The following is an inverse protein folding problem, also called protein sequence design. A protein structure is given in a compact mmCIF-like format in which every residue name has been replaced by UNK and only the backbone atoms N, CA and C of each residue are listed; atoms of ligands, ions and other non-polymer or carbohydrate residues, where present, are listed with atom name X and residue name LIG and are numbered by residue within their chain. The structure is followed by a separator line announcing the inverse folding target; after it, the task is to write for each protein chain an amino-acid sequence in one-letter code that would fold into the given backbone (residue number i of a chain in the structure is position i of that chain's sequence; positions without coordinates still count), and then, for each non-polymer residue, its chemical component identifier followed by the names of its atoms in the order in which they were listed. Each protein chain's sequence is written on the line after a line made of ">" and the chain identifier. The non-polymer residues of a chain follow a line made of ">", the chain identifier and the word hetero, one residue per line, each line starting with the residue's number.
data_IF_700348815259
#
_entry.id   IF_700348815259
#
_cell.length_a   1.000
_cell.length_b   1.000
_cell.length_c   1.000
_cell.angle_alpha   90.00
_cell.angle_beta   90.00
_cell.angle_gamma   90.00
#
_symmetry.space_group_name_H-M   'P 1'
#
loop_
_entity.id
_entity.type
_entity.pdbx_description
1 polymer ?
#
# COMPACT_ATOMS: atom_id res chain seq x y z
N UNK A 1 27.12 5.67 1.45
CA UNK A 1 26.31 4.57 1.43
C UNK A 1 25.26 4.63 0.44
N UNK A 2 25.27 4.28 -0.95
CA UNK A 2 24.46 4.94 -1.89
C UNK A 2 22.64 4.00 -2.19
N UNK A 3 22.39 4.88 -2.85
CA UNK A 3 20.77 4.11 -3.10
C UNK A 3 20.90 2.77 -3.47
N UNK A 4 21.90 2.37 -4.51
CA UNK A 4 21.80 1.00 -5.12
C UNK A 4 22.50 -0.06 -3.74
N UNK A 5 23.16 0.34 -3.00
CA UNK A 5 23.03 -0.48 -1.63
C UNK A 5 22.58 -0.87 -0.97
N UNK A 6 21.58 0.16 -0.80
CA UNK A 6 19.69 -0.46 -0.34
C UNK A 6 19.14 -1.16 -0.93
N UNK A 7 18.60 -0.52 -2.51
CA UNK A 7 18.31 -1.61 -3.06
C UNK A 7 18.69 -2.87 -3.14
N UNK A 8 19.96 -3.36 -3.18
CA UNK A 8 20.78 -4.74 -3.29
C UNK A 8 20.70 -5.09 -1.99
N UNK A 9 20.54 -4.95 -1.16
CA UNK A 9 19.79 -5.79 0.63
C UNK A 9 18.58 -6.06 0.00
N UNK A 10 17.59 -4.70 0.26
CA UNK A 10 15.96 -5.13 0.16
C UNK A 10 15.92 -6.59 -1.15
N UNK A 11 16.55 -6.41 -2.07
CA UNK A 11 16.20 -7.18 -3.11
C UNK A 11 16.69 -8.69 -2.29
N UNK A 12 18.48 -8.76 -1.95
CA UNK A 12 18.45 -9.89 -1.14
C UNK A 12 17.82 -10.33 -0.27
N UNK A 13 16.98 -9.78 0.81
CA UNK A 13 16.14 -10.07 1.69
C UNK A 13 14.55 -10.30 1.03
N UNK A 14 14.31 -10.15 0.12
CA UNK A 14 12.63 -10.47 -0.87
C UNK A 14 12.88 -11.68 -1.64
N UNK A 15 14.42 -12.74 -2.05
CA UNK A 15 14.35 -14.23 -2.70
C UNK A 15 14.10 -14.64 -1.54
N UNK A 16 14.69 -14.53 -0.33
CA UNK A 16 14.58 -16.09 0.58
C UNK A 16 12.75 -15.83 1.22
N UNK A 17 12.57 -14.08 1.41
CA UNK A 17 10.97 -14.32 1.76
C UNK A 17 10.30 -15.02 1.06
N UNK A 18 9.93 -14.54 -0.83
CA UNK A 18 9.31 -15.09 -1.57
C UNK A 18 9.31 -16.88 -2.04
N UNK A 19 10.96 -17.46 -1.64
CA UNK A 19 10.73 -18.68 -1.64
C UNK A 19 10.49 -19.64 -0.25
N UNK A 20 10.13 -18.91 0.51
CA UNK A 20 9.55 -19.21 2.36
C UNK A 20 8.10 -19.43 1.91
N UNK A 21 7.59 -18.20 1.32
CA UNK A 21 6.46 -18.31 1.05
C UNK A 21 5.84 -19.25 0.17
N UNK A 22 6.81 -19.88 -0.81
CA UNK A 22 6.22 -20.64 -1.95
C UNK A 22 5.93 -21.67 -0.98
N UNK A 23 7.38 -22.36 -0.41
CA UNK A 23 7.25 -23.64 0.52
C UNK A 23 6.29 -23.90 1.28
N UNK A 24 5.61 -22.87 2.09
CA UNK A 24 4.81 -22.68 3.33
C UNK A 24 3.18 -23.00 3.00
N UNK A 25 3.30 -22.38 1.29
CA UNK A 25 2.09 -21.91 0.74
C UNK A 25 1.38 -23.17 -0.13
N UNK A 26 2.85 -24.27 -0.62
CA UNK A 26 2.68 -25.82 -1.13
C UNK A 26 2.59 -26.45 0.44
N UNK A 27 2.78 -26.68 1.33
CA UNK A 27 2.18 -27.13 2.46
C UNK A 27 0.78 -26.98 2.51
N UNK A 28 0.41 -26.01 2.52
CA UNK A 28 -0.86 -25.38 3.29
C UNK A 28 -1.95 -25.57 2.19
N UNK A 29 -1.46 -25.87 0.65
CA UNK A 29 -2.61 -26.12 -0.25
C UNK A 29 -3.02 -24.67 -1.31
N UNK A 30 -1.94 -23.74 -0.85
CA UNK A 30 -2.60 -22.26 -1.23
C UNK A 30 -1.35 -21.74 -2.43
N UNK A 31 -0.74 -23.20 -3.03
CA UNK A 31 0.07 -23.13 -4.06
C UNK A 31 -0.14 -21.76 -5.39
N UNK A 32 -1.83 -22.36 -5.74
CA UNK A 32 -2.14 -21.92 -6.81
C UNK A 32 -2.46 -19.99 -6.57
N UNK A 33 -2.84 -19.38 -5.68
CA UNK A 33 -3.01 -18.07 -5.21
C UNK A 33 -1.95 -17.72 -5.21
N UNK A 34 -0.92 -18.51 -4.35
CA UNK A 34 0.65 -17.35 -4.75
C UNK A 34 1.28 -17.31 -5.86
N UNK A 35 1.54 -18.66 -6.59
CA UNK A 35 1.57 -18.53 -8.24
C UNK A 35 1.15 -17.21 -8.65
N UNK A 36 -0.34 -17.16 -8.41
CA UNK A 36 -1.08 -16.48 -9.69
C UNK A 36 -0.78 -14.71 -8.93
N UNK A 37 -0.36 -14.92 -7.76
CA UNK A 37 0.04 -13.11 -7.20
C UNK A 37 1.15 -13.11 -8.09
N UNK A 38 1.97 -13.91 -7.93
CA UNK A 38 3.38 -13.59 -8.15
C UNK A 38 3.61 -13.25 -9.56
N UNK A 39 2.92 -13.98 -10.93
CA UNK A 39 2.72 -14.01 -11.63
C UNK A 39 1.88 -12.47 -12.36
N UNK A 40 0.76 -11.96 -11.45
CA UNK A 40 0.54 -10.90 -11.33
C UNK A 40 1.10 -9.55 -11.21
N UNK A 41 2.23 -9.80 -10.15
CA UNK A 41 3.14 -8.60 -9.42
C UNK A 41 3.84 -8.41 -10.71
N UNK A 42 4.09 -9.43 -11.29
CA UNK A 42 5.47 -9.33 -12.58
C UNK A 42 4.90 -8.59 -14.30
N UNK A 43 3.49 -9.27 -14.07
CA UNK A 43 2.48 -8.46 -15.26
C UNK A 43 2.34 -7.34 -14.72
N UNK A 44 2.56 -6.70 -13.64
CA UNK A 44 1.47 -5.39 -13.29
C UNK A 44 3.19 -4.39 -13.25
N UNK A 45 4.56 -5.12 -12.99
CA UNK A 45 5.39 -4.36 -13.02
C UNK A 45 6.22 -3.90 -14.29
N UNK A 46 6.30 -5.25 -15.41
CA UNK A 46 6.61 -5.01 -16.52
C UNK A 46 5.22 -3.99 -17.11
N UNK A 47 3.99 -4.35 -17.18
CA UNK A 47 2.99 -3.18 -17.49
C UNK A 47 3.15 -1.58 -17.51
N UNK A 48 3.46 -1.38 -15.70
CA UNK A 48 4.23 -0.26 -15.73
C UNK A 48 5.07 0.28 -16.12
N UNK A 49 5.93 -0.42 -16.64
CA UNK A 49 7.68 -0.19 -17.19
C UNK A 49 7.23 0.16 -18.45
N UNK A 50 6.43 -0.36 -18.99
CA UNK A 50 6.03 -0.12 -20.33
C UNK A 50 4.90 1.45 -20.77
N UNK A 51 4.19 1.11 -19.37
CA UNK A 51 3.11 2.29 -19.81
C UNK A 51 3.07 3.75 -19.02
N UNK A 52 4.18 3.61 -18.69
CA UNK A 52 4.51 5.08 -18.12
C UNK A 52 5.28 5.81 -19.20
N UNK A 53 6.27 5.08 -19.70
CA UNK A 53 6.96 6.14 -21.20
C UNK A 53 6.59 6.23 -21.77
N UNK A 54 5.37 5.57 -22.55
CA UNK A 54 4.27 5.71 -23.15
C UNK A 54 3.50 6.85 -23.33
N UNK A 55 2.69 7.02 -22.47
CA UNK A 55 1.69 7.44 -21.73
C UNK A 55 2.40 9.02 -21.03
N UNK A 56 2.91 9.52 -20.69
CA UNK A 56 4.05 10.51 -19.86
C UNK A 56 3.30 11.49 -20.59
N UNK A 57 3.43 11.50 -22.19
CA UNK A 57 3.61 12.58 -22.95
C UNK A 57 1.77 13.69 -22.71
N UNK A 58 0.95 12.28 -22.44
CA UNK A 58 -0.44 12.84 -22.71
C UNK A 58 -0.89 13.31 -21.51
N UNK A 59 0.08 13.08 -20.12
CA UNK A 59 -0.49 14.06 -19.14
C UNK A 59 0.34 15.82 -19.26
N UNK A 60 1.33 15.75 -20.02
CA UNK A 60 1.83 16.53 -20.33
C UNK A 60 0.95 17.71 -21.51
N UNK A 61 0.22 16.88 -22.28
CA UNK A 61 -0.55 17.56 -23.50
C UNK A 61 -2.05 17.64 -22.13
N UNK A 62 -2.17 16.89 -21.34
CA UNK A 62 -3.60 17.76 -20.58
C UNK A 62 -3.36 18.36 -19.53
N UNK A 63 -1.87 19.15 -19.55
CA UNK A 63 -1.73 19.85 -18.47
C UNK A 63 -0.92 20.05 -16.94
N UNK A 64 -1.27 18.46 -16.69
CA UNK A 64 -1.09 17.55 -15.95
C UNK A 64 0.78 17.32 -15.90
N UNK A 65 1.76 18.31 -15.42
CA UNK A 65 2.57 18.65 -15.09
C UNK A 65 3.59 19.34 -14.09
N UNK A 66 4.24 19.64 -13.84
CA UNK A 66 5.01 20.67 -12.83
C UNK A 66 6.56 20.33 -13.20
N UNK A 67 7.42 21.20 -12.78
CA UNK A 67 8.84 21.02 -12.68
C UNK A 67 9.45 20.81 -11.59
N UNK A 68 10.64 20.68 -11.89
CA UNK A 68 11.51 19.87 -10.48
C UNK A 68 11.89 21.49 -9.81
N UNK A 69 11.29 21.35 -8.39
CA UNK A 69 11.97 23.12 -7.98
C UNK A 69 13.33 22.24 -7.17
N UNK A 70 13.64 21.28 -6.80
CA UNK A 70 15.12 21.53 -6.80
C UNK A 70 16.11 21.76 -8.03
N UNK A 71 15.80 21.63 -9.00
CA UNK A 71 16.85 22.15 -10.27
C UNK A 71 16.93 23.55 -10.07
N UNK A 72 15.69 24.32 -9.88
CA UNK A 72 15.67 25.80 -10.45
C UNK A 72 16.77 26.33 -10.92
N UNK A 73 16.78 27.27 -11.86
CA UNK A 73 18.36 28.00 -12.29
C UNK A 73 19.04 26.76 -13.02
N UNK A 74 18.44 25.73 -13.64
CA UNK A 74 19.47 24.82 -14.14
C UNK A 74 18.76 24.05 -15.05
N UNK A 75 19.32 24.14 -16.53
CA UNK A 75 18.50 23.75 -18.01
C UNK A 75 17.58 22.28 -17.66
N UNK A 76 17.70 21.68 -16.52
CA UNK A 76 17.06 20.03 -15.92
C UNK A 76 15.76 20.87 -14.77
N UNK A 77 15.80 22.06 -14.58
CA UNK A 77 14.72 22.99 -13.89
C UNK A 77 13.30 23.36 -14.47
N UNK A 78 13.82 23.66 -16.10
CA UNK A 78 12.87 24.19 -16.91
C UNK A 78 12.33 23.05 -17.81
N UNK A 79 12.23 21.63 -17.64
CA UNK A 79 11.70 20.36 -18.31
C UNK A 79 10.39 20.51 -17.48
N UNK A 80 9.56 19.66 -18.24
CA UNK A 80 8.12 20.21 -17.49
C UNK A 80 8.41 18.42 -17.79
N UNK A 81 7.83 18.19 -16.48
CA UNK A 81 8.02 16.75 -15.96
C UNK A 81 6.43 16.21 -15.75
N UNK A 82 5.82 15.28 -16.39
CA UNK A 82 4.29 14.71 -15.96
C UNK A 82 4.19 14.29 -14.74
N UNK A 83 3.04 15.35 -14.26
CA UNK A 83 2.36 14.92 -12.76
C UNK A 83 1.49 13.39 -12.87
N UNK A 84 0.91 12.89 -11.78
CA UNK A 84 -0.12 11.90 -11.25
C UNK A 84 0.19 10.71 -11.99
N UNK A 85 1.55 10.26 -12.31
CA UNK A 85 1.93 9.15 -13.17
C UNK A 85 1.45 7.98 -12.44
N UNK A 86 1.46 8.27 -11.09
CA UNK A 86 0.85 6.93 -9.78
C UNK A 86 -0.42 6.14 -10.69
N UNK A 87 -0.98 7.10 -11.13
CA UNK A 87 -2.47 6.31 -12.10
C UNK A 87 -2.20 5.49 -12.52
N UNK A 88 -0.98 5.37 -13.39
CA UNK A 88 -0.67 3.99 -14.12
C UNK A 88 0.06 3.02 -13.62
N UNK A 89 0.42 3.60 -12.43
CA UNK A 89 0.86 1.88 -11.35
C UNK A 89 -0.31 1.26 -10.88
N UNK A 90 -1.24 2.55 -9.89
CA UNK A 90 -2.46 1.77 -9.97
C UNK A 90 -2.98 1.68 -10.54
N UNK A 91 -3.23 1.52 -11.71
CA UNK A 91 -4.38 1.03 -12.92
C UNK A 91 -4.02 -0.51 -13.17
N UNK A 92 -2.49 -0.68 -13.12
CA UNK A 92 -1.86 -2.03 -13.62
C UNK A 92 -2.31 -2.95 -12.32
N UNK A 93 -2.10 -2.19 -10.79
CA UNK A 93 -2.45 -3.04 -9.77
C UNK A 93 -3.89 -3.55 -9.82
N UNK A 94 -4.81 -2.23 -9.92
CA UNK A 94 -6.16 -2.72 -9.81
C UNK A 94 -6.84 -4.01 -10.85
N UNK A 95 -5.90 -3.76 -12.22
CA UNK A 95 -6.40 -4.89 -12.88
C UNK A 95 -5.92 -6.26 -12.27
N UNK A 96 -4.49 -6.01 -11.63
CA UNK A 96 -4.33 -7.23 -10.76
C UNK A 96 -5.37 -8.10 -10.02
N UNK A 97 -5.35 -7.08 -8.96
CA UNK A 97 -6.56 -7.25 -7.96
C UNK A 97 -7.54 -7.56 -8.77
N UNK A 98 -8.37 -7.17 -9.92
CA UNK A 98 -9.55 -7.75 -10.48
C UNK A 98 -9.01 -9.35 -10.70
N UNK A 99 -8.02 -9.17 -11.27
CA UNK A 99 -7.69 -11.06 -11.88
C UNK A 99 -7.24 -12.29 -11.02
N UNK A 100 -6.74 -11.35 -9.24
CA UNK A 100 -7.24 -11.79 -8.46
C UNK A 100 -7.90 -12.64 -7.60
N UNK A 101 -9.18 -11.45 -7.80
CA UNK A 101 -10.10 -11.91 -7.15
C UNK A 101 -10.79 -13.33 -8.02
N UNK A 102 -11.10 -13.38 -9.36
CA UNK A 102 -11.36 -14.66 -9.86
C UNK A 102 -10.79 -15.63 -9.16
N UNK A 103 -9.63 -15.67 -8.53
CA UNK A 103 -8.58 -16.78 -7.97
C UNK A 103 -8.97 -16.99 -6.48
N UNK A 104 -9.33 -16.34 -5.39
CA UNK A 104 -10.19 -16.93 -4.41
C UNK A 104 -11.38 -16.51 -4.09
N UNK A 105 -11.47 -17.61 -2.63
CA UNK A 105 -12.36 -17.63 -2.20
C UNK A 105 -13.40 -17.01 -1.20
N UNK A 106 -12.42 -15.78 -0.88
CA UNK A 106 -12.82 -15.00 0.49
C UNK A 106 -14.12 -13.44 -0.81
N UNK A 107 -15.04 -13.84 -0.97
CA UNK A 107 -15.22 -12.43 -2.48
C UNK A 107 -15.26 -11.17 -1.36
N UNK A 108 -15.91 -11.44 -0.36
CA UNK A 108 -16.33 -10.49 0.62
C UNK A 108 -15.27 -9.12 1.05
N UNK A 109 -14.34 -9.83 1.76
CA UNK A 109 -13.11 -8.96 1.50
C UNK A 109 -12.56 -8.37 0.63
N UNK A 110 -11.59 -9.20 0.12
CA UNK A 110 -11.42 -8.95 -1.35
C UNK A 110 -12.02 -7.74 -1.93
N UNK A 111 -13.49 -7.93 -2.60
CA UNK A 111 -14.12 -6.73 -3.06
C UNK A 111 -13.86 -5.44 -2.12
N UNK A 112 -14.14 -5.35 -0.60
CA UNK A 112 -14.42 -4.38 0.16
C UNK A 112 -12.87 -3.95 -0.02
N UNK A 113 -12.02 -4.62 0.07
CA UNK A 113 -10.45 -3.88 -0.86
C UNK A 113 -10.22 -3.48 -1.65
N UNK A 114 -10.88 -4.18 -2.73
CA UNK A 114 -10.57 -3.46 -4.30
C UNK A 114 -11.35 -2.17 -4.36
N UNK A 115 -12.49 -1.75 -3.82
CA UNK A 115 -13.07 -1.19 -3.84
C UNK A 115 -12.77 0.18 -3.32
N UNK A 116 -12.22 -0.10 -2.14
CA UNK A 116 -11.39 0.80 -1.09
C UNK A 116 -10.02 1.55 -1.98
N UNK A 117 -8.95 0.58 -2.21
CA UNK A 117 -8.47 1.53 -3.12
C UNK A 117 -8.76 2.14 -4.59
N UNK A 118 -9.73 1.32 -5.30
CA UNK A 118 -10.47 1.99 -6.28
C UNK A 118 -10.56 3.19 -5.69
N UNK A 119 -11.29 3.63 -5.10
CA UNK A 119 -12.15 4.88 -4.00
C UNK A 119 -10.79 5.71 -4.12
N UNK A 120 -9.56 5.13 -3.08
CA UNK A 120 -8.70 6.03 -2.90
C UNK A 120 -7.70 6.46 -3.95
N UNK A 121 -7.43 5.57 -4.91
CA UNK A 121 -7.03 5.73 -6.43
C UNK A 121 -7.45 6.98 -7.11
N UNK A 122 -9.12 6.45 -7.55
CA UNK A 122 -9.86 7.80 -7.97
C UNK A 122 -9.60 9.01 -7.24
N UNK A 123 -10.02 9.36 -5.80
CA UNK A 123 -10.06 10.38 -5.33
C UNK A 123 -8.62 11.36 -4.89
N UNK A 124 -7.35 10.71 -4.66
CA UNK A 124 -6.01 10.90 -4.94
C UNK A 124 -6.15 11.76 -6.35
N UNK A 125 -6.49 10.85 -7.65
CA UNK A 125 -5.95 11.42 -9.01
C UNK A 125 -7.16 13.11 -8.72
N UNK A 126 -8.34 12.83 -8.23
CA UNK A 126 -8.97 14.05 -8.73
C UNK A 126 -8.57 15.63 -7.32
N UNK A 127 -7.69 15.02 -6.54
CA UNK A 127 -7.12 15.98 -5.66
C UNK A 127 -5.90 16.37 -6.30
N UNK A 128 -4.83 15.80 -7.18
CA UNK A 128 -3.60 16.13 -8.05
C UNK A 128 -4.56 17.41 -9.19
N UNK A 129 -6.06 16.50 -9.85
CA UNK A 129 -6.38 17.79 -10.47
C UNK A 129 -6.94 19.22 -10.29
N UNK A 130 -7.77 18.82 -8.77
CA UNK A 130 -8.79 19.54 -8.55
C UNK A 130 -8.10 20.66 -7.71
N UNK A 131 -6.77 20.48 -6.80
CA UNK A 131 -6.18 21.06 -5.76
C UNK A 131 -6.99 21.13 -4.65
N UNK A 132 -7.38 20.49 -4.36
CA UNK A 132 -8.57 20.57 -3.00
C UNK A 132 -7.77 20.96 -1.35
N UNK A 133 -8.11 21.99 -1.13
CA UNK A 133 -8.51 22.11 0.20
C UNK A 133 -8.14 21.08 1.56
N UNK A 134 -7.16 21.64 1.90
CA UNK A 134 -6.22 20.68 3.07
C UNK A 134 -7.77 19.68 3.75
N UNK A 135 -8.66 20.53 4.20
CA UNK A 135 -9.93 19.50 4.55
C UNK A 135 -10.61 18.40 4.29
N UNK A 136 -10.13 18.71 2.64
CA UNK A 136 -10.95 17.29 2.18
C UNK A 136 -9.99 16.64 1.83
N UNK A 137 -8.50 16.42 2.28
CA UNK A 137 -7.79 15.76 2.03
C UNK A 137 -8.16 14.93 3.00
N UNK A 138 -8.23 15.06 4.88
CA UNK A 138 -8.88 14.17 5.70
C UNK A 138 -10.19 13.67 5.44
N UNK A 139 -11.33 14.29 4.65
CA UNK A 139 -12.22 13.65 4.37
C UNK A 139 -12.55 12.46 3.25
N UNK A 140 -11.51 12.96 1.97
CA UNK A 140 -11.44 11.63 0.92
C UNK A 140 -11.48 10.10 1.23
N UNK A 141 -10.13 10.11 2.53
CA UNK A 141 -9.58 8.96 2.66
C UNK A 141 -10.61 8.51 2.99
N UNK A 142 -11.34 8.91 4.61
CA UNK A 142 -12.50 8.17 4.90
C UNK A 142 -13.49 7.99 4.31
N UNK A 143 -14.10 8.58 3.23
CA UNK A 143 -15.03 7.95 2.47
C UNK A 143 -14.47 6.43 1.88
N UNK A 144 -12.97 6.70 0.78
CA UNK A 144 -12.63 5.97 0.76
C UNK A 144 -12.15 4.42 1.21
N UNK A 145 -12.20 4.77 2.53
CA UNK A 145 -12.03 3.23 3.58
C UNK A 145 -13.17 2.47 3.73
N UNK A 146 -14.68 3.03 3.67
CA UNK A 146 -15.67 3.00 3.99
C UNK A 146 -16.13 1.40 3.96
N UNK A 147 -15.82 1.08 2.60
CA UNK A 147 -15.91 0.03 2.34
C UNK A 147 -15.07 -1.36 2.93
N UNK A 148 -13.91 -1.33 3.40
CA UNK A 148 -13.08 -1.83 4.54
C UNK A 148 -13.75 -1.96 5.33
N UNK A 149 -13.79 -0.64 6.06
CA UNK A 149 -14.93 -0.90 7.37
C UNK A 149 -15.81 -1.24 7.57
N UNK A 150 -16.76 -1.45 6.97
CA UNK A 150 -17.74 -1.92 6.95
C UNK A 150 -17.61 -3.91 6.91
N UNK A 151 -16.87 -3.93 6.64
CA UNK A 151 -16.41 -5.00 6.12
C UNK A 151 -15.56 -5.87 6.84
N UNK A 152 -14.97 -5.10 8.17
CA UNK A 152 -14.37 -5.45 9.58
C UNK A 152 -15.04 -6.58 10.16
N UNK A 153 -14.71 -7.70 10.12
CA UNK A 153 -14.80 -8.54 10.69
C UNK A 153 -14.22 -9.34 11.92
N UNK A 154 -13.08 -8.62 12.49
CA UNK A 154 -12.05 -9.01 12.94
C UNK A 154 -12.01 -8.39 14.95
N UNK A 155 -11.47 -8.80 15.81
CA UNK A 155 -11.81 -8.75 16.87
C UNK A 155 -11.72 -6.67 17.40
N UNK A 156 -12.14 -6.27 17.89
CA UNK A 156 -12.11 -4.46 18.16
C UNK A 156 -11.16 -4.66 19.36
N UNK A 157 -10.14 -5.87 20.22
CA UNK A 157 -9.60 -5.94 21.27
C UNK A 157 -8.42 -5.45 20.70
N UNK A 158 -7.66 -4.58 22.11
CA UNK A 158 -6.66 -3.85 21.51
C UNK A 158 -5.45 -4.61 22.92
N UNK A 159 -4.49 -4.95 22.79
CA UNK A 159 -3.51 -5.39 23.67
C UNK A 159 -2.43 -3.58 23.70
N UNK A 160 -2.99 -3.48 25.36
CA UNK A 160 -2.86 -2.51 26.46
C UNK A 160 -0.68 -2.66 26.02
N UNK A 161 0.13 -1.59 25.91
CA UNK A 161 1.52 -1.43 25.64
C UNK A 161 2.16 -1.78 27.01
N UNK A 162 3.13 -2.74 26.80
CA UNK A 162 3.57 -2.92 28.86
C UNK A 162 3.80 -1.84 29.45
N UNK A 163 4.20 -1.20 29.18
CA UNK A 163 4.44 0.08 30.40
C UNK A 163 2.91 0.58 30.56
N UNK A 164 2.14 0.19 30.31
CA UNK A 164 0.59 1.23 30.97
C UNK A 164 -0.42 -0.32 31.41
N UNK A 165 0.14 -1.51 31.62
CA UNK A 165 -0.34 -2.67 32.25
C UNK A 165 -0.03 -2.59 33.66
N UNK A 166 0.58 -2.46 34.34
CA UNK A 166 0.69 -1.87 35.45
C UNK A 166 -0.11 -0.59 35.91
N UNK A 167 -0.81 -0.15 35.39
CA UNK A 167 -1.62 1.13 35.99
C UNK A 167 -2.77 0.63 35.59
N UNK A 168 -3.67 -0.16 34.47
CA UNK A 168 -4.88 -0.58 34.07
C UNK A 168 -4.70 -1.78 34.34
N UNK A 169 -4.41 -2.66 34.81
CA UNK A 169 -4.40 -4.31 35.21
C UNK A 169 -5.25 -5.42 34.34
N UNK A 170 -5.12 -5.03 33.07
CA UNK A 170 -5.93 -5.51 31.76
C UNK A 170 -4.53 -5.81 31.37
N UNK A 171 -4.57 -7.15 30.19
CA UNK A 171 -3.89 -7.37 29.12
C UNK A 171 -4.44 -6.85 27.84
N UNK A 172 -6.03 -6.82 27.96
CA UNK A 172 -6.74 -6.99 26.56
C UNK A 172 -7.88 -6.27 26.55
N UNK A 173 -8.07 -5.18 26.07
CA UNK A 173 -9.32 -4.09 26.43
C UNK A 173 -10.11 -4.18 25.12
N UNK A 174 -11.64 -4.14 24.90
CA UNK A 174 -12.33 -4.31 24.02
C UNK A 174 -12.73 -2.88 24.10
N UNK A 175 -12.41 -2.17 22.99
CA UNK A 175 -12.26 -0.57 22.61
C UNK A 175 -13.85 -0.60 21.52
N UNK A 176 -14.51 -1.15 21.08
CA UNK A 176 -15.75 -1.75 20.28
C UNK A 176 -15.83 -0.50 19.13
N UNK A 177 -16.54 0.40 18.63
CA UNK A 177 -16.24 1.62 18.03
C UNK A 177 -15.75 1.96 17.67
N UNK A 178 -14.64 2.44 19.14
CA UNK A 178 -13.11 3.34 19.07
C UNK A 178 -12.42 2.63 18.15
N UNK A 179 -12.49 1.02 17.65
CA UNK A 179 -11.56 0.41 17.01
C UNK A 179 -11.85 0.85 15.59
N UNK A 180 -13.22 1.23 15.24
CA UNK A 180 -13.50 1.39 13.51
C UNK A 180 -12.62 2.85 13.75
N UNK A 181 -13.09 3.68 14.31
CA UNK A 181 -12.76 5.30 14.67
C UNK A 181 -11.02 5.09 14.26
N UNK A 182 -10.14 3.96 14.87
CA UNK A 182 -9.05 4.31 15.25
C UNK A 182 -8.42 4.01 13.57
N UNK A 183 -9.18 2.49 13.15
CA UNK A 183 -8.89 2.32 11.66
C UNK A 183 -8.80 3.40 10.31
N UNK A 184 -10.00 4.10 10.78
CA UNK A 184 -10.31 5.08 9.51
C UNK A 184 -9.34 6.22 9.76
N UNK A 185 -9.31 6.64 11.18
CA UNK A 185 -7.98 7.58 11.52
C UNK A 185 -6.47 6.99 10.99
N UNK A 186 -6.21 5.75 10.92
CA UNK A 186 -5.35 5.12 10.58
C UNK A 186 -4.93 5.54 8.93
N UNK A 187 -6.38 5.13 8.58
CA UNK A 187 -6.32 5.69 6.66
C UNK A 187 -5.50 6.94 6.48
N UNK A 188 -6.51 7.44 7.11
CA UNK A 188 -6.29 8.96 6.88
C UNK A 188 -4.84 9.65 7.08
N UNK A 189 -4.37 8.60 8.27
CA UNK A 189 -2.26 8.80 9.10
C UNK A 189 -1.73 8.30 7.12
N UNK A 190 -2.33 7.79 6.50
CA UNK A 190 -0.96 6.31 6.26
C UNK A 190 -1.60 7.36 4.58
N UNK A 191 -2.21 8.20 4.56
CA UNK A 191 -2.30 9.00 3.07
C UNK A 191 -1.80 9.86 3.21
N UNK A 192 -1.69 10.67 4.44
CA UNK A 192 -1.18 11.96 4.00
C UNK A 192 -0.02 11.94 5.05
N UNK A 193 0.69 11.02 5.32
CA UNK A 193 2.37 11.06 5.59
C UNK A 193 2.94 10.21 5.00
N UNK A 194 2.92 10.18 4.07
CA UNK A 194 3.57 9.59 2.56
C UNK A 194 3.23 11.25 2.16
N UNK A 195 2.51 11.91 1.72
CA UNK A 195 2.28 13.11 0.54
C UNK A 195 2.90 14.41 1.53
N UNK A 196 2.94 13.96 2.90
CA UNK A 196 3.99 15.39 3.43
C UNK A 196 5.38 15.32 3.46
N UNK A 197 5.56 13.87 3.54
CA UNK A 197 7.54 13.37 3.56
C UNK A 197 7.45 13.49 2.15
N UNK A 198 7.27 14.08 1.17
CA UNK A 198 7.17 14.26 -0.04
C UNK A 198 8.29 15.31 -0.60
N UNK A 199 8.52 15.24 -2.30
CA UNK A 199 9.23 16.79 -2.43
C UNK A 199 10.72 16.42 -3.06
N UNK A 200 11.40 15.58 -3.15
CA UNK A 200 12.46 14.83 -3.33
C UNK A 200 12.30 13.48 -4.53
N UNK A 201 13.03 13.51 -5.30
CA UNK A 201 13.10 12.87 -6.88
C UNK A 201 13.11 10.96 -5.99
N UNK A 202 11.67 10.68 -6.13
CA UNK A 202 11.72 9.10 -5.49
C UNK A 202 11.76 8.69 -3.96
N UNK A 203 11.61 9.74 -3.16
CA UNK A 203 11.39 9.66 -1.86
C UNK A 203 10.06 9.40 -1.88
N UNK A 204 8.78 9.52 -2.34
CA UNK A 204 7.42 8.91 -1.64
C UNK A 204 7.71 7.28 -2.31
N UNK A 205 7.88 7.23 -3.94
CA UNK A 205 7.78 5.37 -4.42
C UNK A 205 8.98 4.61 -3.39
N UNK A 206 10.31 5.08 -3.28
CA UNK A 206 10.84 4.62 -2.68
C UNK A 206 10.67 4.58 -1.04
N UNK A 207 10.36 5.15 -0.14
CA UNK A 207 9.53 4.76 1.33
C UNK A 207 8.47 4.05 0.96
N UNK A 208 7.91 3.75 0.42
CA UNK A 208 6.51 2.94 -0.10
C UNK A 208 7.09 1.75 -0.15
N UNK A 209 7.76 1.27 -1.25
CA UNK A 209 8.47 0.14 -1.61
C UNK A 209 9.30 -0.40 -0.02
N UNK A 210 10.03 0.08 0.54
CA UNK A 210 10.33 -0.23 1.92
C UNK A 210 9.14 -0.73 2.63
N UNK A 211 8.43 0.27 3.37
CA UNK A 211 7.39 -0.63 3.77
C UNK A 211 6.36 -1.33 3.42
N UNK A 212 6.44 -1.61 1.80
CA UNK A 212 5.97 -2.87 1.34
C UNK A 212 6.83 -4.73 1.71
N UNK A 213 8.31 -4.01 1.81
CA UNK A 213 9.21 -5.34 1.41
C UNK A 213 8.67 -5.85 3.09
N UNK A 214 9.17 -4.76 3.94
CA UNK A 214 8.89 -5.05 5.67
C UNK A 214 7.52 -5.62 5.83
N UNK A 215 6.10 -5.40 5.43
CA UNK A 215 5.19 -6.31 5.67
C UNK A 215 5.29 -7.47 4.97
N UNK A 216 5.45 -7.68 3.78
CA UNK A 216 5.72 -8.61 3.24
C UNK A 216 6.72 -9.98 4.21
N UNK A 217 7.68 -9.59 4.78
CA UNK A 217 8.58 -9.97 4.99
C UNK A 217 7.79 -10.40 7.05
N UNK A 218 7.22 -9.83 6.95
CA UNK A 218 6.52 -9.80 8.58
C UNK A 218 5.06 -11.10 7.86
N UNK A 219 4.54 -10.64 7.36
CA UNK A 219 3.61 -11.93 6.61
C UNK A 219 3.76 -12.86 6.50
N UNK A 220 5.15 -13.15 5.60
CA UNK A 220 6.06 -14.39 5.47
C UNK A 220 6.51 -14.77 6.78
N UNK A 221 6.74 -14.53 8.30
CA UNK A 221 7.08 -14.87 9.38
C UNK A 221 5.91 -15.43 9.95
N UNK A 222 4.53 -14.80 9.53
CA UNK A 222 3.38 -14.85 10.71
C UNK A 222 3.25 -16.07 9.61
N UNK A 223 3.78 -16.81 8.60
CA UNK A 223 2.71 -17.70 7.37
C UNK A 223 2.47 -18.66 8.58
N UNK A 224 3.56 -19.55 9.22
CA UNK A 224 3.51 -21.04 10.04
C UNK A 224 2.42 -21.10 10.52
N UNK A 225 1.86 -22.30 9.13
CA UNK A 225 0.39 -22.97 10.24
C UNK A 225 0.34 -23.59 11.65
N UNK A 226 1.67 -24.06 12.36
CA UNK A 226 2.19 -23.87 13.41
C UNK A 226 3.02 -23.47 14.13
N UNK A 227 2.70 -22.92 15.13
CA UNK A 227 3.25 -21.89 15.79
C UNK A 227 1.73 -21.32 16.93
N UNK A 228 1.76 -21.81 17.99
CA UNK A 228 0.83 -21.35 18.85
C UNK A 228 0.44 -19.98 18.65
N UNK A 229 -0.92 -19.83 18.13
CA UNK A 229 -2.03 -19.08 18.29
C UNK A 229 -2.37 -18.52 18.98
N UNK A 230 -2.35 -19.70 20.12
CA UNK A 230 -2.92 -19.66 21.11
C UNK A 230 -2.51 -19.90 23.11
N UNK A 231 -1.33 -19.33 23.31
CA UNK A 231 -0.51 -19.23 24.41
C UNK A 231 -0.25 -17.64 24.66
N UNK A 232 -1.40 -16.62 24.72
CA UNK A 232 -1.92 -15.45 25.51
C UNK A 232 -2.71 -16.06 26.73
N UNK A 233 -2.43 -16.87 27.68
CA UNK A 233 -2.51 -16.78 28.95
C UNK A 233 -1.86 -15.63 29.74
#
# INVERSE_FOLDING_TARGET
>A
MGLRSYFGVCVSLLVPTVAYVFYEADKAGFLREVTASLALCIFGFLGTMLAIPRMSHLFINAGIFGFDINKRGTPGGDIKIPESLGLISATMYLVGLCFLHLVHEQPVLYTAALSSVTLMTLLGFADDILDLKWRYKLFLPLIACLPLLVNYTGSTSVMIPRPLRAYVGLNLVNIGYLYHLYMALMSIFCTNAINIYAGLNGLEAGQSFIICCFVMIHNAMQFSPIGDKDNLD
#
